data_IF_730699331297
#
_entry.id   IF_730699331297
#
_cell.length_a   1.000
_cell.length_b   1.000
_cell.length_c   1.000
_cell.angle_alpha   90.00
_cell.angle_beta   90.00
_cell.angle_gamma   90.00
#
_symmetry.space_group_name_H-M   'P 1'
#
loop_
_entity.id
_entity.type
_entity.pdbx_description
1 polymer ?
#
# COMPACT_ATOMS: atom_id res chain seq x y z
N UNK A 1 -35.57 5.29 16.18
CA UNK A 1 -34.86 5.38 17.21
C UNK A 1 -33.45 6.39 17.15
N UNK A 2 -34.29 7.78 17.25
CA UNK A 2 -32.88 8.29 17.28
C UNK A 2 -32.08 8.45 19.01
N UNK A 3 -31.35 7.86 18.88
CA UNK A 3 -29.92 7.55 20.58
C UNK A 3 -29.58 8.89 20.04
N UNK A 4 -29.73 9.83 21.49
CA UNK A 4 -29.45 11.52 21.42
C UNK A 4 -28.23 10.76 22.08
N UNK A 5 -27.05 10.56 21.44
CA UNK A 5 -25.48 10.70 21.62
C UNK A 5 -25.10 11.84 22.65
N UNK A 6 -24.69 11.63 23.76
CA UNK A 6 -24.11 13.27 24.32
C UNK A 6 -22.79 13.50 23.61
N UNK A 7 -22.67 15.14 22.82
CA UNK A 7 -21.55 15.65 22.69
C UNK A 7 -19.95 15.06 23.13
N UNK A 8 -20.32 14.88 24.26
CA UNK A 8 -18.73 14.56 25.19
C UNK A 8 -18.30 13.08 24.49
N UNK A 9 -19.08 12.38 24.37
CA UNK A 9 -19.27 11.01 23.71
C UNK A 9 -18.84 11.05 22.26
N UNK A 10 -18.61 12.34 21.21
CA UNK A 10 -18.58 12.33 20.02
C UNK A 10 -17.14 13.10 19.73
N UNK A 11 -15.99 12.45 20.26
CA UNK A 11 -14.45 13.36 20.19
C UNK A 11 -14.47 13.14 18.49
N UNK A 12 -13.76 14.55 18.23
CA UNK A 12 -13.61 14.93 16.66
C UNK A 12 -11.94 15.57 17.12
N UNK A 13 -11.67 14.96 15.79
CA UNK A 13 -10.02 14.98 15.36
C UNK A 13 -9.83 15.47 14.24
N UNK A 14 -8.83 16.41 14.17
CA UNK A 14 -8.27 16.64 12.58
C UNK A 14 -7.36 15.73 12.00
N UNK A 15 -7.53 14.67 10.96
CA UNK A 15 -6.74 14.22 10.07
C UNK A 15 -5.55 15.03 9.24
N UNK A 16 -4.50 14.83 9.68
CA UNK A 16 -3.50 15.00 8.53
C UNK A 16 -3.44 14.09 7.75
N UNK A 17 -3.84 13.74 6.54
CA UNK A 17 -3.28 12.95 5.31
C UNK A 17 -2.09 13.06 4.23
N UNK A 18 -1.13 12.44 4.49
CA UNK A 18 0.00 12.09 3.35
C UNK A 18 0.06 11.44 2.63
N UNK A 19 -0.12 10.98 1.21
CA UNK A 19 -0.22 10.47 0.59
C UNK A 19 0.91 10.45 -0.41
N UNK A 20 2.17 9.80 -0.50
CA UNK A 20 3.39 9.95 -0.83
C UNK A 20 3.78 9.02 -2.05
N UNK A 21 4.06 7.83 -1.97
CA UNK A 21 4.47 7.36 -3.43
C UNK A 21 3.45 5.66 -2.93
N UNK A 22 3.41 5.23 -4.92
CA UNK A 22 2.67 4.28 -5.40
C UNK A 22 3.98 3.04 -6.07
N UNK A 23 4.20 2.24 -5.14
CA UNK A 23 5.10 1.46 -5.81
C UNK A 23 5.27 0.00 -6.31
N UNK A 24 5.63 -0.53 -7.05
CA UNK A 24 5.76 -2.06 -7.75
C UNK A 24 4.44 -2.16 -8.92
N UNK A 25 4.48 -0.89 -9.84
CA UNK A 25 2.91 -0.70 -10.38
C UNK A 25 3.59 -1.56 -11.80
N UNK A 26 3.22 -2.23 -12.20
CA UNK A 26 3.40 -2.51 -13.53
C UNK A 26 3.30 -1.61 -14.47
N UNK A 27 4.39 -1.85 -15.50
CA UNK A 27 4.46 -0.47 -16.84
C UNK A 27 2.68 -0.87 -17.34
N UNK A 28 2.04 -0.02 -16.67
CA UNK A 28 0.53 0.93 -17.06
C UNK A 28 0.54 2.20 -18.10
N UNK A 29 0.36 2.07 -19.21
CA UNK A 29 0.54 3.69 -20.18
C UNK A 29 -1.01 3.84 -19.29
N UNK A 30 -0.95 5.70 -18.32
CA UNK A 30 -1.77 5.75 -18.26
C UNK A 30 -1.58 6.90 -17.58
N UNK A 31 -2.51 7.96 -16.07
CA UNK A 31 -2.23 8.64 -15.48
C UNK A 31 -2.93 7.64 -14.09
N UNK A 32 -2.24 7.68 -13.16
CA UNK A 32 -2.88 6.76 -11.89
C UNK A 32 -3.15 8.48 -10.87
N UNK A 33 -4.23 7.92 -10.15
CA UNK A 33 -4.63 8.70 -8.89
C UNK A 33 -5.67 8.15 -8.60
N UNK A 34 -5.70 8.88 -6.63
CA UNK A 34 -6.18 8.15 -5.74
C UNK A 34 -7.02 8.79 -5.30
N UNK A 35 -8.58 8.00 -5.26
CA UNK A 35 -9.77 8.11 -4.33
C UNK A 35 -9.75 8.42 -3.28
N UNK A 36 -10.03 8.98 -2.10
CA UNK A 36 -10.21 8.29 -0.60
C UNK A 36 -11.05 9.30 -0.20
N UNK A 37 -12.15 8.40 0.85
CA UNK A 37 -13.07 8.75 1.56
C UNK A 37 -13.12 8.33 2.98
N UNK A 38 -13.35 9.10 3.82
CA UNK A 38 -13.54 8.74 5.52
C UNK A 38 -14.89 8.16 5.64
N UNK A 39 -15.59 6.78 5.81
CA UNK A 39 -16.48 6.42 6.23
C UNK A 39 -17.39 7.59 7.43
N UNK A 40 -18.56 7.60 6.71
CA UNK A 40 -19.92 7.91 7.63
C UNK A 40 -20.30 9.20 7.39
N UNK A 41 -21.52 10.02 8.13
CA UNK A 41 -22.69 11.06 8.10
C UNK A 41 -21.95 12.15 7.22
N UNK A 42 -21.21 12.71 7.35
CA UNK A 42 -20.56 13.82 6.42
C UNK A 42 -19.53 13.47 5.50
N UNK A 43 -19.86 12.00 4.79
CA UNK A 43 -18.61 11.50 3.88
C UNK A 43 -18.21 12.63 2.54
N UNK A 44 -19.02 13.42 2.43
CA UNK A 44 -18.81 14.37 0.90
C UNK A 44 -17.93 15.44 1.69
N UNK A 45 -17.87 15.74 2.96
CA UNK A 45 -16.96 16.85 3.47
C UNK A 45 -15.29 15.94 3.71
N UNK A 46 -15.39 14.70 3.87
CA UNK A 46 -14.21 13.82 4.14
C UNK A 46 -13.77 12.98 3.22
N UNK A 47 -13.95 13.52 1.75
CA UNK A 47 -13.69 12.59 1.10
C UNK A 47 -12.47 13.73 -0.48
N UNK A 48 -11.96 13.04 -0.73
CA UNK A 48 -11.00 13.63 -1.56
C UNK A 48 -10.02 12.80 -2.84
N UNK A 49 -9.66 13.65 -3.63
CA UNK A 49 -8.60 12.86 -5.04
C UNK A 49 -7.62 13.30 -4.58
N UNK A 50 -6.49 12.58 -5.06
CA UNK A 50 -4.92 13.28 -5.91
C UNK A 50 -5.11 13.86 -7.31
N UNK A 51 -4.53 14.25 -7.80
CA UNK A 51 -3.81 14.15 -9.19
C UNK A 51 -3.71 13.56 -9.82
N UNK A 52 -3.51 12.85 -11.43
CA UNK A 52 -3.48 12.25 -12.18
C UNK A 52 -1.62 12.56 -12.24
N UNK A 53 -1.04 11.35 -11.97
CA UNK A 53 0.29 10.96 -12.08
C UNK A 53 0.90 10.13 -13.19
N UNK A 54 1.29 9.80 -13.90
CA UNK A 54 2.29 9.21 -14.78
C UNK A 54 3.13 8.08 -13.84
N UNK A 55 2.83 6.82 -14.50
CA UNK A 55 4.00 5.95 -14.00
C UNK A 55 5.52 5.72 -14.24
N UNK A 56 6.45 6.11 -13.91
CA UNK A 56 7.67 6.27 -14.04
C UNK A 56 8.42 5.51 -13.00
N UNK A 57 9.30 4.47 -13.41
CA UNK A 57 10.18 3.46 -12.80
C UNK A 57 9.42 2.54 -12.14
N UNK A 58 8.10 2.24 -12.78
CA UNK A 58 7.15 1.49 -11.62
C UNK A 58 6.65 2.08 -10.63
N UNK A 59 6.85 3.46 -10.78
CA UNK A 59 6.27 4.20 -9.28
C UNK A 59 5.46 5.26 -9.74
N UNK A 60 4.82 5.63 -8.73
CA UNK A 60 4.02 7.61 -8.68
C UNK A 60 4.00 7.96 -7.55
N UNK A 61 4.77 9.19 -7.79
CA UNK A 61 5.02 10.08 -6.50
C UNK A 61 3.42 11.28 -6.91
N UNK A 62 2.82 11.31 -5.82
CA UNK A 62 1.82 12.78 -5.83
C UNK A 62 2.45 13.52 -4.46
N UNK A 63 3.15 13.37 -3.69
CA UNK A 63 3.31 14.57 -2.82
C UNK A 63 2.23 15.18 -2.17
N UNK A 64 0.64 14.57 -1.93
CA UNK A 64 -0.78 14.78 -1.62
C UNK A 64 -0.70 15.34 -0.36
N UNK A 65 -0.95 16.20 0.05
CA UNK A 65 -1.28 16.78 1.83
C UNK A 65 -2.62 17.45 1.66
N UNK A 66 -3.64 16.42 2.65
CA UNK A 66 -4.70 16.76 2.77
C UNK A 66 -5.07 16.74 4.20
N UNK A 67 -6.15 17.69 4.61
CA UNK A 67 -6.39 18.17 6.05
C UNK A 67 -8.24 18.01 6.34
N UNK A 68 -8.39 17.38 6.88
CA UNK A 68 -10.30 16.85 7.34
C UNK A 68 -10.33 16.43 8.41
N UNK A 69 -11.76 17.39 8.96
CA UNK A 69 -12.05 16.69 10.34
C UNK A 69 -12.86 15.19 10.52
N UNK A 70 -12.38 14.60 11.17
CA UNK A 70 -12.96 13.60 11.37
C UNK A 70 -14.25 13.57 13.00
N UNK A 71 -15.35 13.00 12.98
CA UNK A 71 -15.87 12.74 14.06
C UNK A 71 -16.13 11.05 14.68
N UNK A 72 -15.77 10.86 15.29
CA UNK A 72 -15.69 9.51 16.47
C UNK A 72 -17.00 9.16 17.22
N UNK A 73 -17.18 8.13 17.36
CA UNK A 73 -17.97 8.23 18.32
C UNK A 73 -17.87 6.82 19.77
N UNK A 74 -17.75 7.42 20.78
CA UNK A 74 -17.34 6.55 21.83
C UNK A 74 -18.61 5.45 22.25
N UNK A 75 -18.30 4.58 22.95
CA UNK A 75 -19.56 3.54 23.16
C UNK A 75 -19.67 3.68 24.36
N UNK A 76 -20.82 3.09 24.72
CA UNK A 76 -21.24 2.99 26.21
C UNK A 76 -20.34 2.26 27.30
N UNK A 77 -19.24 1.53 26.90
CA UNK A 77 -18.02 0.82 27.21
C UNK A 77 -16.99 1.76 27.16
N UNK A 78 -16.66 3.14 26.89
CA UNK A 78 -15.74 4.12 26.59
C UNK A 78 -15.20 3.74 25.99
N UNK A 79 -15.62 2.84 24.47
CA UNK A 79 -14.25 2.37 23.03
C UNK A 79 -14.54 2.92 22.37
N UNK A 80 -13.58 3.63 22.12
CA UNK A 80 -13.50 4.71 20.67
C UNK A 80 -13.60 3.66 19.40
N UNK A 81 -15.19 3.81 18.69
CA UNK A 81 -15.45 2.84 17.55
C UNK A 81 -14.80 2.90 16.63
N UNK A 82 -14.21 2.01 15.38
CA UNK A 82 -13.48 1.64 14.65
C UNK A 82 -14.30 2.83 13.62
N UNK A 83 -13.41 3.91 12.74
CA UNK A 83 -13.59 4.59 11.75
C UNK A 83 -12.81 4.33 10.68
N UNK A 84 -12.90 4.05 9.29
CA UNK A 84 -12.37 3.43 7.93
C UNK A 84 -12.08 4.76 7.21
N UNK A 85 -11.24 4.53 6.76
CA UNK A 85 -10.72 5.77 5.50
C UNK A 85 -10.10 4.53 4.48
N UNK A 86 -11.61 4.53 3.34
CA UNK A 86 -11.16 3.85 2.32
C UNK A 86 -10.10 4.63 1.13
N UNK A 87 -8.90 3.99 0.38
CA UNK A 87 -8.48 4.69 -0.52
C UNK A 87 -8.93 3.16 -2.08
N UNK A 88 -9.22 4.43 -3.01
CA UNK A 88 -9.28 3.68 -4.94
C UNK A 88 -8.34 4.70 -5.43
N UNK A 89 -7.56 3.31 -5.39
CA UNK A 89 -6.28 3.42 -6.74
C UNK A 89 -7.09 2.87 -7.75
N UNK A 90 -7.15 3.98 -9.08
CA UNK A 90 -7.60 4.24 -10.22
C UNK A 90 -6.40 4.71 -11.51
N UNK A 91 -6.27 3.93 -12.60
CA UNK A 91 -5.25 4.22 -13.87
C UNK A 91 -6.58 4.48 -14.86
N UNK A 92 -6.05 6.15 -15.01
CA UNK A 92 -6.72 5.99 -16.38
C UNK A 92 -6.01 6.00 -17.65
N UNK A 93 -6.12 4.78 -18.61
CA UNK A 93 -5.37 5.28 -20.13
C UNK A 93 -5.76 6.19 -20.91
N UNK A 94 -4.92 6.32 -21.43
CA UNK A 94 -5.19 7.29 -23.19
C UNK A 94 -6.06 6.70 -24.18
N UNK A 95 -5.93 5.18 -24.10
CA UNK A 95 -7.29 5.35 -25.08
C UNK A 95 -8.49 5.41 -24.73
N UNK A 96 -10.16 5.84 -24.71
CA UNK A 96 -10.92 6.12 -24.49
C UNK A 96 -12.05 4.84 -23.66
N UNK A 97 -10.95 3.69 -22.73
CA UNK A 97 -11.23 2.78 -22.72
C UNK A 97 -11.85 2.62 -20.79
N UNK A 98 -11.76 4.33 -20.11
CA UNK A 98 -12.12 4.41 -18.76
C UNK A 98 -11.03 4.34 -17.63
N UNK A 99 -11.27 4.74 -16.44
CA UNK A 99 -10.70 4.50 -15.68
C UNK A 99 -10.45 2.23 -15.03
N UNK A 100 -9.77 2.36 -14.81
CA UNK A 100 -9.50 0.79 -14.59
C UNK A 100 -9.04 1.38 -13.16
N UNK A 101 -9.97 -0.09 -12.08
CA UNK A 101 -9.49 -0.22 -10.49
C UNK A 101 -8.27 -0.71 -10.68
N UNK A 102 -7.09 -0.61 -10.16
CA UNK A 102 -6.13 -1.19 -9.48
C UNK A 102 -5.90 -1.69 -8.44
N UNK A 103 -6.74 -1.16 -7.32
CA UNK A 103 -6.68 -1.85 -5.82
C UNK A 103 -7.38 -1.21 -5.00
N UNK A 104 -7.60 -1.93 -3.73
CA UNK A 104 -8.48 -0.90 -2.50
C UNK A 104 -7.41 -0.87 -1.58
N UNK A 105 -7.37 0.27 -0.71
CA UNK A 105 -6.64 0.37 0.81
C UNK A 105 -7.78 1.00 1.56
N UNK A 106 -8.34 -0.59 2.80
CA UNK A 106 -8.76 0.02 3.72
C UNK A 106 -8.27 0.24 5.32
N UNK A 107 -8.24 1.60 5.87
CA UNK A 107 -7.19 1.36 7.34
C UNK A 107 -8.10 1.83 8.65
N UNK A 108 -8.18 1.14 9.81
CA UNK A 108 -8.77 1.71 10.59
C UNK A 108 -7.94 3.00 11.20
N UNK A 109 -8.54 4.16 11.13
CA UNK A 109 -8.30 5.61 12.06
C UNK A 109 -8.10 5.59 13.25
N UNK A 110 -8.81 4.53 13.65
CA UNK A 110 -9.18 4.33 15.23
C UNK A 110 -7.93 3.68 15.85
N UNK A 111 -7.35 3.55 15.40
CA UNK A 111 -5.83 2.56 15.60
C UNK A 111 -4.53 4.44 15.61
N UNK A 112 -4.71 5.20 15.01
CA UNK A 112 -3.90 6.19 14.83
C UNK A 112 -4.09 7.23 16.11
N UNK A 113 -5.33 6.83 16.68
CA UNK A 113 -5.13 8.18 18.16
C UNK A 113 -4.26 7.86 19.01
N UNK A 114 -3.20 9.12 19.30
CA UNK A 114 -2.76 9.20 20.32
C UNK A 114 -1.07 9.62 19.66
N UNK A 115 -0.97 8.51 18.37
CA UNK A 115 0.17 8.21 17.88
C UNK A 115 1.20 8.97 17.47
N UNK A 116 0.61 10.44 16.45
CA UNK A 116 1.16 11.32 16.12
C UNK A 116 0.97 11.10 14.87
N UNK A 117 1.75 11.89 13.91
CA UNK A 117 2.44 11.60 12.64
C UNK A 117 2.65 10.43 12.34
N UNK A 118 2.48 9.66 11.93
CA UNK A 118 3.14 8.30 11.63
C UNK A 118 3.27 8.04 10.08
N UNK A 119 4.02 7.39 9.50
CA UNK A 119 4.11 7.47 7.64
C UNK A 119 4.82 5.61 7.79
N UNK A 120 3.53 5.00 6.75
CA UNK A 120 3.89 3.65 6.70
C UNK A 120 3.39 3.10 5.49
N UNK A 121 4.03 2.09 4.65
CA UNK A 121 3.36 1.30 3.97
C UNK A 121 2.54 0.17 3.73
N UNK A 122 1.61 0.34 3.11
CA UNK A 122 0.12 -0.77 3.09
C UNK A 122 0.46 -1.47 1.55
N UNK A 123 0.50 -2.92 1.80
CA UNK A 123 -0.03 -3.78 0.46
C UNK A 123 -1.40 -3.32 -0.07
N UNK A 124 -1.90 -3.26 -1.48
CA UNK A 124 -2.87 -2.85 -1.77
C UNK A 124 -3.98 -4.34 -1.88
N UNK A 125 -5.23 -3.94 -1.32
CA UNK A 125 -5.95 -5.18 -1.24
C UNK A 125 -7.08 -5.54 -2.92
N UNK A 126 -7.84 -6.50 -3.08
CA UNK A 126 -8.12 -6.20 -4.10
C UNK A 126 -7.48 -6.18 -5.93
N UNK A 127 -6.13 -6.34 -5.46
CA UNK A 127 -5.24 -5.77 -6.70
C UNK A 127 -5.36 -7.18 -7.28
N UNK A 128 -4.56 -6.84 -8.55
CA UNK A 128 -4.04 -7.84 -9.58
C UNK A 128 -2.46 -7.55 -9.62
N UNK A 129 -2.18 -6.35 -8.68
CA UNK A 129 -0.87 -6.51 -8.77
C UNK A 129 0.04 -5.81 -7.06
N UNK A 130 0.95 -6.44 -7.28
CA UNK A 130 1.37 -6.53 -5.40
C UNK A 130 1.68 -5.07 -5.32
N UNK A 131 1.31 -3.79 -5.61
CA UNK A 131 1.54 -2.71 -5.36
C UNK A 131 1.38 -2.22 -3.87
N UNK A 132 2.33 -1.09 -3.75
CA UNK A 132 2.27 -0.96 -2.02
C UNK A 132 2.33 1.13 -2.18
N UNK A 133 1.50 1.28 -1.13
CA UNK A 133 0.71 2.28 -0.96
C UNK A 133 1.77 3.11 0.18
N UNK A 134 2.15 4.16 0.09
CA UNK A 134 2.91 4.55 1.28
C UNK A 134 1.96 5.50 1.53
N UNK A 135 1.52 5.82 2.95
CA UNK A 135 0.86 6.79 3.76
C UNK A 135 0.92 7.48 5.00
N UNK A 136 0.90 9.03 4.95
CA UNK A 136 1.37 9.34 6.70
C UNK A 136 -0.01 9.50 7.12
N UNK A 137 -0.61 8.92 8.12
CA UNK A 137 -1.62 9.53 9.06
C UNK A 137 -1.18 10.40 10.14
N UNK A 138 -1.97 11.31 10.38
CA UNK A 138 -1.72 12.01 11.67
C UNK A 138 -3.27 12.06 12.47
N UNK A 139 -3.35 12.14 13.37
CA UNK A 139 -4.84 12.53 14.23
C UNK A 139 -4.37 13.57 15.64
N UNK A 140 -5.22 14.92 15.06
CA UNK A 140 -4.72 15.68 16.39
C UNK A 140 -6.11 15.78 16.84
N UNK A 141 -6.35 15.34 18.23
CA UNK A 141 -7.89 15.70 18.73
C UNK A 141 -8.24 17.29 19.10
N UNK A 142 -8.89 17.67 18.66
CA UNK A 142 -9.58 18.96 18.65
C UNK A 142 -10.45 19.46 19.44
N UNK A 143 -11.31 18.16 20.24
CA UNK A 143 -12.73 18.76 20.92
C UNK A 143 -13.44 17.04 21.30
N UNK A 144 -13.65 16.78 22.57
CA UNK A 144 -14.67 15.53 23.22
C UNK A 144 -13.37 14.92 24.39
N UNK A 145 -13.90 14.31 25.31
CA UNK A 145 -13.34 13.27 25.87
C UNK A 145 -12.16 12.80 26.16
N UNK A 146 -11.05 12.78 26.46
CA UNK A 146 -9.63 11.87 26.52
C UNK A 146 -9.63 10.45 26.97
N UNK A 147 -10.56 10.25 27.58
CA UNK A 147 -10.96 9.50 29.02
C UNK A 147 -11.26 7.89 27.91
N UNK A 148 -11.28 7.68 26.86
CA UNK A 148 -11.77 6.62 25.90
C UNK A 148 -10.31 5.61 26.12
N UNK A 149 -11.15 4.16 25.47
CA UNK A 149 -9.65 2.74 25.15
C UNK A 149 -9.76 2.93 23.61
N UNK A 150 -8.88 2.87 23.24
CA UNK A 150 -8.70 2.34 21.59
C UNK A 150 -8.94 0.61 21.64
N UNK A 151 -9.68 -0.02 21.45
CA UNK A 151 -9.87 -1.68 21.09
C UNK A 151 -8.44 -2.07 20.47
N UNK A 152 -7.98 -1.49 19.38
CA UNK A 152 -6.44 -1.67 18.83
C UNK A 152 -5.66 -0.96 18.79
N UNK A 153 -4.51 -0.85 19.69
CA UNK A 153 -3.13 -0.40 18.70
C UNK A 153 -2.76 -0.55 17.91
N UNK A 154 -2.40 0.24 17.35
CA UNK A 154 -1.60 0.31 16.27
C UNK A 154 -0.41 -0.72 15.98
N UNK A 155 -0.23 -2.03 15.40
CA UNK A 155 1.09 -2.42 15.62
C UNK A 155 2.46 -1.74 15.34
N UNK A 156 3.57 -2.36 15.90
CA UNK A 156 4.99 -2.30 15.25
C UNK A 156 4.78 -2.00 14.17
N UNK A 157 5.56 -1.53 12.94
CA UNK A 157 5.53 -1.61 11.63
C UNK A 157 5.97 -2.69 11.18
N UNK A 158 5.02 -3.83 11.12
CA UNK A 158 5.63 -4.87 10.49
C UNK A 158 5.69 -4.45 9.45
N UNK A 159 6.88 -4.72 8.55
CA UNK A 159 7.83 -4.90 7.44
C UNK A 159 7.30 -6.10 6.73
N UNK A 160 6.69 -6.10 5.71
CA UNK A 160 5.76 -6.81 5.03
C UNK A 160 6.82 -8.11 4.71
N UNK A 161 7.04 -8.99 5.23
CA UNK A 161 8.00 -10.16 5.06
C UNK A 161 6.95 -11.72 4.72
N UNK A 162 6.16 -11.19 3.88
CA UNK A 162 6.13 -12.57 2.88
C UNK A 162 5.72 -13.67 3.31
N UNK A 163 4.50 -13.63 4.55
CA UNK A 163 3.50 -15.14 4.64
C UNK A 163 2.17 -14.68 5.46
N UNK A 164 1.33 -14.00 4.84
CA UNK A 164 0.07 -13.41 4.94
C UNK A 164 -1.06 -14.62 4.17
N UNK A 165 -0.24 -15.89 4.22
CA UNK A 165 -1.11 -17.00 3.45
C UNK A 165 -1.55 -18.10 4.14
N UNK A 166 -0.82 -17.98 5.34
CA UNK A 166 -0.90 -19.14 6.39
C UNK A 166 -1.27 -18.82 8.38
N UNK A 167 -2.10 -17.62 8.41
CA UNK A 167 -2.18 -17.19 9.76
C UNK A 167 -4.18 -17.17 9.91
N UNK A 168 -4.80 -17.82 8.42
CA UNK A 168 -6.29 -18.04 9.27
C UNK A 168 -6.47 -19.34 8.99
N UNK A 169 -5.89 -20.26 9.87
CA UNK A 169 -6.26 -21.19 10.36
C UNK A 169 -5.28 -21.92 11.74
N UNK A 170 -6.47 -22.19 12.61
CA UNK A 170 -5.50 -22.58 14.06
C UNK A 170 -5.21 -21.64 14.91
N UNK A 171 -6.55 -21.67 15.98
CA UNK A 171 -6.34 -21.55 17.24
C UNK A 171 -5.57 -20.32 17.92
N UNK A 172 -6.82 -19.72 18.93
CA UNK A 172 -6.89 -18.59 19.72
C UNK A 172 -5.70 -19.07 20.81
N UNK A 173 -4.41 -18.74 21.19
CA UNK A 173 -3.77 -18.48 21.99
C UNK A 173 -3.83 -17.80 23.17
N UNK A 174 -4.97 -18.68 24.07
CA UNK A 174 -5.06 -18.33 24.99
C UNK A 174 -3.49 -17.81 26.33
N UNK A 175 -3.23 -16.64 26.24
CA UNK A 175 -2.13 -16.85 27.16
C UNK A 175 -2.61 -17.33 28.70
N UNK A 176 -2.15 -18.50 28.83
CA UNK A 176 -1.77 -18.69 30.09
C UNK A 176 -0.28 -18.72 30.72
N UNK A 177 -0.03 -17.60 31.34
CA UNK A 177 1.19 -18.12 32.38
C UNK A 177 1.11 -19.10 33.16
N UNK A 178 2.35 -20.17 32.90
CA UNK A 178 2.43 -21.13 33.76
C UNK A 178 3.61 -21.88 33.67
N UNK A 179 4.70 -22.39 34.11
CA UNK A 179 5.96 -22.88 33.96
C UNK A 179 6.08 -24.77 33.29
N UNK A 180 6.39 -24.58 32.27
CA UNK A 180 7.31 -26.00 31.66
C UNK A 180 8.31 -25.83 31.12
N UNK A 181 9.56 -26.05 31.39
CA UNK A 181 10.83 -26.67 30.57
C UNK A 181 10.60 -27.01 28.97
N UNK A 182 11.49 -26.39 28.65
CA UNK A 182 11.99 -26.18 26.86
C UNK A 182 12.98 -27.58 26.64
N UNK A 183 12.14 -28.39 25.80
CA UNK A 183 12.41 -29.63 25.30
C UNK A 183 13.41 -29.18 23.89
N UNK A 184 15.04 -29.25 24.07
CA UNK A 184 15.87 -28.67 22.94
C UNK A 184 15.74 -30.18 21.98
N UNK A 185 15.18 -30.02 20.99
CA UNK A 185 15.42 -31.22 19.92
C UNK A 185 14.32 -31.00 18.93
N UNK A 186 13.29 -29.86 18.85
CA UNK A 186 12.39 -29.84 17.53
C UNK A 186 12.92 -28.84 16.75
N UNK A 187 13.44 -27.24 17.38
CA UNK A 187 13.88 -26.41 16.96
C UNK A 187 15.82 -26.75 16.20
N UNK A 188 16.21 -27.72 16.74
CA UNK A 188 17.45 -27.99 16.09
C UNK A 188 17.21 -28.46 14.41
N UNK A 189 16.48 -29.44 14.22
CA UNK A 189 16.29 -30.43 13.05
C UNK A 189 15.82 -29.67 11.90
N UNK A 190 15.10 -28.52 12.22
CA UNK A 190 14.09 -27.71 11.14
C UNK A 190 15.33 -26.73 10.87
N UNK A 191 16.22 -25.76 11.59
CA UNK A 191 17.03 -25.03 11.60
C UNK A 191 17.94 -25.55 10.47
N UNK A 192 18.73 -26.82 10.92
CA UNK A 192 19.80 -27.34 10.36
C UNK A 192 19.07 -27.44 8.42
N UNK A 193 17.57 -28.50 8.78
CA UNK A 193 17.30 -28.76 7.49
C UNK A 193 17.07 -27.20 6.44
N UNK A 194 16.79 -26.14 6.96
CA UNK A 194 16.76 -24.36 6.67
C UNK A 194 18.20 -24.47 6.04
N UNK A 195 19.47 -24.26 6.62
CA UNK A 195 20.58 -23.92 6.04
C UNK A 195 20.77 -24.92 5.05
N UNK A 196 20.99 -25.96 5.53
CA UNK A 196 20.98 -26.96 3.78
C UNK A 196 20.36 -26.41 3.26
N UNK A 197 18.81 -26.05 2.64
CA UNK A 197 18.05 -25.89 1.82
C UNK A 197 18.52 -24.18 1.19
N UNK A 198 19.32 -23.28 2.20
CA UNK A 198 20.08 -22.04 1.61
C UNK A 198 20.95 -22.31 1.38
N UNK A 199 22.03 -22.93 1.60
CA UNK A 199 23.33 -23.37 1.19
C UNK A 199 23.04 -24.04 -0.46
N UNK A 200 21.93 -25.00 -0.08
CA UNK A 200 21.50 -25.26 -2.01
C UNK A 200 21.19 -24.41 -2.84
N UNK A 201 20.66 -23.94 -2.58
CA UNK A 201 20.03 -22.37 -3.25
C UNK A 201 21.35 -20.92 -4.07
N UNK A 202 22.21 -21.01 -2.49
CA UNK A 202 23.31 -20.12 -3.07
C UNK A 202 23.91 -21.03 -4.24
N UNK A 203 24.35 -22.30 -4.32
CA UNK A 203 24.81 -22.77 -4.95
C UNK A 203 24.40 -23.09 -6.66
N UNK A 204 23.69 -23.07 -6.61
CA UNK A 204 22.33 -23.07 -7.91
C UNK A 204 22.21 -21.92 -8.28
N UNK A 205 22.21 -21.06 -7.65
CA UNK A 205 22.27 -19.21 -8.01
C UNK A 205 23.93 -19.10 -8.54
N UNK A 206 25.05 -19.74 -7.52
CA UNK A 206 26.33 -19.62 -8.73
C UNK A 206 26.32 -20.14 -9.87
N UNK A 207 25.56 -21.08 -10.18
CA UNK A 207 25.16 -21.97 -11.29
C UNK A 207 24.94 -21.35 -12.51
N UNK A 208 23.32 -20.64 -11.71
CA UNK A 208 22.70 -19.78 -13.11
C UNK A 208 23.86 -18.60 -13.58
N UNK A 209 25.06 -17.82 -12.50
CA UNK A 209 25.46 -16.74 -12.95
C UNK A 209 27.51 -17.88 -14.04
N UNK A 210 27.38 -18.77 -14.31
CA UNK A 210 28.12 -19.15 -15.12
C UNK A 210 27.78 -18.71 -16.55
N UNK A 211 26.48 -18.98 -17.14
CA UNK A 211 26.41 -19.23 -18.44
C UNK A 211 25.76 -17.52 -19.20
N UNK A 212 26.59 -16.38 -18.11
CA UNK A 212 26.02 -15.10 -18.93
C UNK A 212 27.82 -14.85 -19.03
N UNK A 213 28.89 -15.47 -19.01
CA UNK A 213 30.48 -15.01 -19.41
C UNK A 213 31.02 -14.73 -20.78
N UNK A 214 29.94 -14.90 -21.73
CA UNK A 214 30.20 -14.74 -23.13
C UNK A 214 29.58 -13.35 -24.23
N UNK A 215 28.82 -12.59 -23.65
CA UNK A 215 27.46 -11.66 -24.14
C UNK A 215 28.06 -10.33 -23.83
N UNK A 216 29.50 -9.84 -24.46
CA UNK A 216 29.34 -8.73 -24.69
C UNK A 216 28.67 -7.78 -25.42
N UNK A 217 27.24 -7.07 -25.26
CA UNK A 217 26.69 -6.71 -25.91
C UNK A 217 26.60 -4.89 -25.50
N UNK A 218 27.12 -3.95 -25.85
CA UNK A 218 27.27 -2.59 -25.43
C UNK A 218 26.18 -2.07 -25.64
N UNK A 219 25.83 -1.52 -24.65
CA UNK A 219 24.47 -1.02 -23.78
C UNK A 219 23.86 0.01 -25.05
N UNK A 220 25.40 1.21 -25.87
CA UNK A 220 24.99 1.83 -26.28
C UNK A 220 24.12 1.83 -27.72
N UNK A 221 24.80 0.89 -28.29
CA UNK A 221 24.33 0.20 -29.62
C UNK A 221 22.75 -0.32 -29.65
N UNK A 222 22.30 -0.59 -28.78
CA UNK A 222 21.02 -1.01 -28.93
C UNK A 222 20.28 0.09 -28.63
N UNK A 223 20.60 1.57 -28.17
CA UNK A 223 19.81 2.39 -28.43
C UNK A 223 19.84 3.10 -29.36
N UNK A 224 21.19 3.39 -29.99
CA UNK A 224 21.53 3.84 -30.85
C UNK A 224 20.17 2.82 -32.43
N UNK A 225 20.25 1.67 -32.23
CA UNK A 225 19.04 0.83 -32.69
C UNK A 225 17.97 1.18 -33.11
N UNK A 226 17.68 1.51 -31.40
CA UNK A 226 15.92 2.05 -31.52
C UNK A 226 15.98 3.29 -31.90
N UNK A 227 16.66 4.48 -31.72
CA UNK A 227 16.47 5.69 -32.38
C UNK A 227 16.57 5.00 -33.68
N UNK A 228 17.47 4.64 -34.50
CA UNK A 228 17.52 4.84 -35.96
C UNK A 228 16.26 4.15 -36.43
N UNK A 229 15.68 2.86 -35.96
CA UNK A 229 14.21 2.24 -36.17
C UNK A 229 13.19 3.55 -35.89
N UNK A 230 12.71 4.27 -35.55
CA UNK A 230 12.18 5.60 -34.93
C UNK A 230 12.00 6.75 -36.39
N UNK A 231 13.37 6.78 -36.74
CA UNK A 231 13.58 8.15 -37.50
C UNK A 231 13.35 6.83 -39.32
N UNK A 232 13.83 5.93 -39.45
CA UNK A 232 13.14 4.86 -40.66
C UNK A 232 11.68 4.87 -40.92
N UNK A 233 11.06 4.91 -39.59
CA UNK A 233 9.45 4.83 -40.06
C UNK A 233 9.19 6.25 -39.97
N UNK A 234 9.60 7.18 -39.71
CA UNK A 234 9.19 8.64 -39.57
C UNK A 234 9.74 9.18 -40.91
N UNK A 235 10.43 8.59 -41.75
CA UNK A 235 11.12 8.91 -43.14
C UNK A 235 9.83 8.28 -44.46
N UNK A 236 9.19 7.12 -44.49
CA UNK A 236 8.57 6.59 -45.02
C UNK A 236 7.05 7.44 -44.93
N UNK A 237 6.63 7.64 -43.81
CA UNK A 237 5.07 8.55 -44.04
C UNK A 237 5.35 9.87 -44.32
N UNK A 238 6.23 10.52 -45.40
CA UNK A 238 6.42 11.63 -46.28
C UNK A 238 6.52 12.01 -47.67
N UNK A 239 6.48 10.45 -47.93
CA UNK A 239 7.07 10.38 -49.48
C UNK A 239 5.57 9.72 -50.52
N UNK A 240 4.70 9.63 -49.78
CA UNK A 240 3.58 9.09 -50.64
C UNK A 240 2.30 10.24 -50.67
N UNK A 241 2.29 11.15 -51.20
CA UNK A 241 0.94 12.03 -50.72
C UNK A 241 1.87 13.19 -51.86
N UNK A 242 2.04 12.88 -53.21
CA UNK A 242 1.43 13.85 -53.98
C UNK A 242 2.06 13.26 -55.08
N UNK A 243 1.20 12.49 -55.88
CA UNK A 243 0.93 12.55 -57.33
C UNK A 243 -0.29 11.77 -57.88
N UNK A 244 -1.54 12.32 -58.79
CA UNK A 244 -3.00 11.75 -59.24
C UNK A 244 -3.64 12.22 -59.14
#
# INVERSE_FOLDING_TARGET
>A
MNIFIPKARRPTFELHLKIQDLANIPLVTGLVFIKWNVDGIHARDCSGQTNGEPVLEHKVVWDYDATTIVRFVVDNTNTLRERFLDFHILSESYSNSGATRLGVLKINLAEYVGVGLDSRKYLLADSKINATLRIGIGLKQLSGTENFHVAKKLGKPQVFSGLTGLLTEGKEIKRRDDEAAIAPGLASNWAEKMLTSIKDFNQKSSMFHMHTRNNKYDTKQIVDDIFFWWIWLGRKACIIGNSG
#
